data_IF_523814706919
#
_entry.id   IF_523814706919
#
_cell.length_a   1.000
_cell.length_b   1.000
_cell.length_c   1.000
_cell.angle_alpha   90.00
_cell.angle_beta   90.00
_cell.angle_gamma   90.00
#
_symmetry.space_group_name_H-M   'P 1'
#
loop_
_entity.id
_entity.type
_entity.pdbx_description
1 polymer ?
#
# COMPACT_ATOMS: atom_id res chain seq x y z
N UNK A 1 14.38 -18.13 -4.59
CA UNK A 1 12.99 -17.29 -3.84
C UNK A 1 11.66 -17.88 -3.98
N UNK A 2 11.12 -18.94 -3.21
CA UNK A 2 9.64 -19.33 -3.50
C UNK A 2 8.86 -18.06 -3.29
N UNK A 3 8.03 -17.33 -3.57
CA UNK A 3 7.20 -16.55 -2.92
C UNK A 3 5.87 -17.31 -2.50
N UNK A 4 5.77 -16.73 -1.45
CA UNK A 4 4.77 -17.74 -0.63
C UNK A 4 3.56 -17.89 -1.50
N UNK A 5 2.73 -19.16 -1.90
CA UNK A 5 1.59 -19.64 -2.68
C UNK A 5 0.14 -19.44 -1.80
N UNK A 6 -0.15 -18.13 -1.49
CA UNK A 6 -1.40 -18.14 -0.98
C UNK A 6 -2.02 -16.82 -0.83
N UNK A 7 -1.33 -15.44 -1.26
CA UNK A 7 -1.73 -14.09 -1.37
C UNK A 7 -2.36 -13.87 -2.61
N UNK A 8 -3.77 -13.82 -2.87
CA UNK A 8 -4.46 -13.64 -3.93
C UNK A 8 -4.22 -11.88 -3.62
N UNK A 9 -3.32 -11.48 -5.10
CA UNK A 9 -3.28 -9.94 -5.44
C UNK A 9 -4.71 -9.25 -5.24
N UNK A 10 -4.75 -8.40 -4.36
CA UNK A 10 -5.72 -7.43 -4.07
C UNK A 10 -5.70 -6.56 -5.16
N UNK A 11 -7.12 -6.69 -6.03
CA UNK A 11 -7.40 -5.94 -7.52
C UNK A 11 -6.89 -4.78 -7.72
N UNK A 12 -8.18 -4.37 -6.39
CA UNK A 12 -8.05 -2.87 -6.21
C UNK A 12 -8.10 -2.64 -4.70
N UNK A 13 -7.12 -1.86 -4.36
CA UNK A 13 -7.51 -0.54 -2.99
C UNK A 13 -7.71 0.68 -2.93
N UNK A 14 -8.64 1.60 -2.20
CA UNK A 14 -8.48 2.70 -2.36
C UNK A 14 -8.37 3.02 -0.45
N UNK A 15 -6.93 4.25 -0.38
CA UNK A 15 -6.65 4.29 0.55
C UNK A 15 -7.19 6.02 0.53
N UNK A 16 -8.05 6.45 1.78
CA UNK A 16 -8.20 7.66 2.19
C UNK A 16 -7.45 8.26 3.15
N UNK A 17 -6.44 9.22 3.19
CA UNK A 17 -5.76 9.79 3.86
C UNK A 17 -6.77 10.72 5.00
N UNK A 18 -6.39 10.90 6.34
CA UNK A 18 -6.76 11.71 6.93
C UNK A 18 -6.89 13.33 6.48
N UNK A 19 -5.70 13.47 6.01
CA UNK A 19 -5.12 14.75 5.39
C UNK A 19 -6.70 15.29 3.68
N UNK A 20 -7.44 14.12 3.60
CA UNK A 20 -8.24 14.29 2.23
C UNK A 20 -7.36 13.55 1.42
N UNK A 21 -6.45 13.17 1.75
CA UNK A 21 -5.45 12.60 0.17
C UNK A 21 -6.03 11.30 -0.09
N UNK A 22 -6.06 10.80 -1.65
CA UNK A 22 -6.18 9.17 -1.90
C UNK A 22 -5.19 8.64 -2.38
N UNK A 23 -4.84 7.51 -2.63
CA UNK A 23 -4.06 6.42 -2.86
C UNK A 23 -5.28 5.51 -3.84
N UNK A 24 -5.32 5.39 -5.37
CA UNK A 24 -5.80 4.30 -5.62
C UNK A 24 -5.00 3.13 -6.36
N UNK A 25 -4.61 2.07 -5.79
CA UNK A 25 -3.94 1.00 -6.33
C UNK A 25 -4.67 -0.38 -6.90
N UNK A 26 -3.89 -0.73 -7.96
CA UNK A 26 -4.39 -1.75 -8.65
C UNK A 26 -3.52 -3.55 -8.14
N UNK A 27 -3.89 -4.30 -8.63
CA UNK A 27 -3.08 -5.48 -8.53
C UNK A 27 -2.11 -5.80 -7.32
N UNK A 28 -2.02 -5.11 -6.03
CA UNK A 28 -0.81 -5.15 -4.99
C UNK A 28 -1.23 -5.93 -3.89
N UNK A 29 -0.28 -6.47 -3.18
CA UNK A 29 -0.23 -7.63 -2.38
C UNK A 29 -0.31 -6.57 -0.97
N UNK A 30 -0.71 -7.57 0.45
CA UNK A 30 -0.76 -6.84 1.70
C UNK A 30 0.89 -6.27 1.80
N UNK A 31 1.69 -6.70 1.52
CA UNK A 31 3.16 -6.41 2.02
C UNK A 31 3.52 -5.28 0.69
N UNK A 32 3.18 -4.98 -0.29
CA UNK A 32 3.29 -4.11 -0.75
C UNK A 32 2.80 -2.80 -0.73
N UNK A 33 1.65 -3.07 -0.22
CA UNK A 33 1.10 -1.97 0.35
C UNK A 33 1.26 -1.35 1.55
N UNK A 34 2.08 -2.30 2.68
CA UNK A 34 2.73 -1.95 3.87
C UNK A 34 3.55 -1.27 3.59
N UNK A 35 4.52 -1.48 2.37
CA UNK A 35 5.96 -0.86 2.19
C UNK A 35 5.42 0.46 1.66
N UNK A 36 4.52 0.45 0.68
CA UNK A 36 4.49 1.77 0.33
C UNK A 36 3.72 3.01 1.54
N UNK A 37 2.92 1.87 1.81
CA UNK A 37 2.39 3.48 3.27
C UNK A 37 3.24 3.38 4.27
N UNK A 38 4.43 2.66 4.30
CA UNK A 38 5.49 3.00 5.15
C UNK A 38 6.22 4.27 4.69
N UNK A 39 6.70 3.88 3.01
CA UNK A 39 7.46 5.54 2.39
C UNK A 39 6.00 6.16 2.50
N UNK A 40 5.24 6.68 2.19
CA UNK A 40 4.31 7.47 2.18
C UNK A 40 4.41 8.28 3.70
N UNK A 41 3.99 7.53 4.79
CA UNK A 41 4.09 8.46 6.11
C UNK A 41 5.57 8.41 6.36
N UNK A 42 6.44 8.04 5.95
CA UNK A 42 8.43 8.93 5.77
C UNK A 42 7.85 10.04 4.84
N UNK A 43 7.89 10.01 4.28
CA UNK A 43 7.63 11.30 3.35
C UNK A 43 6.92 12.38 4.02
N UNK A 44 5.40 11.97 4.78
CA UNK A 44 4.63 13.23 5.22
C UNK A 44 5.51 13.51 6.95
N UNK A 45 5.91 12.12 7.62
CA UNK A 45 5.88 12.58 9.04
C UNK A 45 7.76 13.35 8.62
N UNK A 46 8.40 13.80 8.16
CA UNK A 46 9.16 14.44 8.11
C UNK A 46 9.43 15.82 7.64
N UNK A 47 8.26 16.19 7.55
CA UNK A 47 7.69 17.78 7.62
C UNK A 47 7.44 18.11 8.91
#
# INVERSE_FOLDING_TARGET
MKQPEGESPIRWVKLQLASGATLFLRNTTVLDLSLLLNKVLGLICLD
#
